data_IF_492461343044
#
_entry.id   IF_492461343044
#
_cell.length_a   1.000
_cell.length_b   1.000
_cell.length_c   1.000
_cell.angle_alpha   90.00
_cell.angle_beta   90.00
_cell.angle_gamma   90.00
#
_symmetry.space_group_name_H-M   'P 1'
#
loop_
_entity.id
_entity.type
_entity.pdbx_description
1 polymer ?
#
# COMPACT_ATOMS: atom_id res chain seq x y z
N UNK A 1 -4.52 12.42 7.26
CA UNK A 1 -3.28 13.43 6.87
C UNK A 1 -1.35 12.83 7.27
N UNK A 2 -0.52 12.32 6.79
CA UNK A 2 0.46 11.27 6.59
C UNK A 2 1.47 12.70 6.28
N UNK A 3 2.23 12.58 7.85
CA UNK A 3 2.94 14.04 7.89
C UNK A 3 4.43 13.90 7.09
N UNK A 4 4.67 12.96 6.69
CA UNK A 4 6.20 13.15 5.81
C UNK A 4 5.93 12.92 3.94
N UNK A 5 4.90 12.49 3.79
CA UNK A 5 4.53 12.54 2.87
C UNK A 5 3.19 13.05 1.99
N UNK A 6 2.82 14.14 1.94
CA UNK A 6 1.17 14.44 1.59
C UNK A 6 0.76 13.81 -0.10
N UNK A 7 1.05 12.76 0.25
CA UNK A 7 0.89 11.72 -1.39
C UNK A 7 -0.29 10.25 -0.41
N UNK A 8 -1.58 10.91 -1.37
CA UNK A 8 -2.21 9.80 -1.20
C UNK A 8 -2.21 8.13 -1.01
N UNK A 9 -2.08 7.91 -0.80
CA UNK A 9 -1.88 6.00 -0.40
C UNK A 9 -3.30 5.39 -0.32
N UNK A 10 -3.30 4.79 -1.58
CA UNK A 10 -4.80 3.88 -2.02
C UNK A 10 -4.36 2.67 -2.18
N UNK A 11 -4.90 1.58 -1.54
CA UNK A 11 -5.40 0.68 -1.64
C UNK A 11 -6.32 -0.08 -2.68
N UNK A 12 -5.84 -0.76 -3.73
CA UNK A 12 -6.47 -1.40 -4.43
C UNK A 12 -6.62 -2.85 -4.80
N UNK A 13 -7.70 -3.29 -5.69
CA UNK A 13 -7.84 -4.27 -5.52
C UNK A 13 -7.93 -5.02 -7.25
N UNK A 14 -7.53 -5.89 -7.86
CA UNK A 14 -7.18 -6.24 -9.34
C UNK A 14 -7.52 -7.72 -9.74
N UNK A 15 -7.98 -8.43 -10.36
CA UNK A 15 -7.71 -9.61 -10.91
C UNK A 15 -6.30 -10.39 -10.89
N UNK A 16 -5.42 -9.31 -10.67
CA UNK A 16 -3.99 -10.61 -10.04
C UNK A 16 -3.66 -9.95 -8.54
N UNK A 17 -4.28 -9.61 -7.91
CA UNK A 17 -4.07 -9.59 -6.75
C UNK A 17 -4.53 -8.16 -5.99
N UNK A 18 -4.07 -7.58 -4.76
CA UNK A 18 -3.86 -6.21 -4.12
C UNK A 18 -2.68 -5.76 -4.80
N UNK A 19 -3.19 -4.16 -4.64
CA UNK A 19 -1.73 -3.79 -4.81
C UNK A 19 -2.08 -1.80 -3.48
N UNK A 20 -0.91 -2.17 -3.32
CA UNK A 20 -0.89 -0.23 -3.22
C UNK A 20 -0.27 0.99 -4.15
N UNK A 21 -1.07 1.41 -3.99
CA UNK A 21 -0.72 3.02 -4.96
C UNK A 21 -0.14 4.31 -4.28
N UNK A 22 0.88 4.55 -4.29
CA UNK A 22 1.48 5.96 -3.51
C UNK A 22 2.07 6.62 -4.82
N UNK A 23 1.17 7.80 -5.87
CA UNK A 23 1.66 8.37 -6.58
C UNK A 23 2.15 7.48 -7.83
N UNK A 24 3.31 7.52 -8.47
CA UNK A 24 3.41 6.31 -9.64
C UNK A 24 4.13 4.94 -9.11
N UNK A 25 4.57 5.08 -7.75
CA UNK A 25 4.89 3.72 -7.58
C UNK A 25 3.38 2.89 -7.05
N UNK A 26 3.31 1.96 -7.32
CA UNK A 26 2.63 0.52 -7.10
C UNK A 26 3.39 -0.40 -6.32
N UNK A 27 3.28 -1.37 -5.67
CA UNK A 27 3.59 -2.15 -4.93
C UNK A 27 2.58 -3.68 -4.32
N UNK A 28 2.79 -4.39 -4.80
CA UNK A 28 1.91 -5.48 -4.58
C UNK A 28 2.31 -5.93 -3.22
N UNK A 29 0.57 -6.47 -3.03
CA UNK A 29 0.54 -6.68 -1.26
C UNK A 29 0.53 -7.80 -1.38
N UNK A 30 1.44 -8.95 -0.09
CA UNK A 30 1.28 -9.82 -0.23
C UNK A 30 0.01 -10.63 0.05
N UNK A 31 -0.76 -11.85 -0.35
CA UNK A 31 -1.89 -12.24 -0.23
C UNK A 31 -2.14 -12.89 1.36
N UNK A 32 -1.51 -12.99 1.79
CA UNK A 32 -1.59 -13.15 3.52
C UNK A 32 -1.74 -12.15 4.38
N UNK A 33 -1.76 -10.76 3.61
CA UNK A 33 -2.34 -9.43 4.11
C UNK A 33 -3.78 -9.40 3.74
N UNK A 34 -4.74 -9.47 4.57
CA UNK A 34 -6.53 -8.88 4.56
C UNK A 34 -6.24 -7.08 4.24
N UNK A 35 -7.16 -6.39 3.34
CA UNK A 35 -7.03 -5.01 3.01
C UNK A 35 -7.51 -4.35 4.40
N UNK A 36 -8.30 -4.75 4.79
CA UNK A 36 -8.32 -4.17 6.21
C UNK A 36 -7.65 -4.32 7.40
N UNK A 37 -6.44 -4.96 7.25
CA UNK A 37 -5.36 -5.04 8.34
C UNK A 37 -4.20 -4.27 7.51
N UNK A 38 -4.84 -3.26 6.26
CA UNK A 38 -3.74 -2.34 5.81
C UNK A 38 -3.90 -1.13 6.19
N UNK A 39 -2.88 -0.86 7.38
CA UNK A 39 -2.85 0.17 7.93
C UNK A 39 -1.37 1.22 7.27
N UNK A 40 -1.42 2.31 7.51
CA UNK A 40 -0.31 2.90 7.49
C UNK A 40 1.04 3.10 7.11
N UNK A 41 1.24 2.55 8.49
CA UNK A 41 2.59 1.58 9.15
C UNK A 41 3.06 0.58 8.04
N UNK A 42 1.81 -0.51 8.41
CA UNK A 42 2.24 -1.86 7.29
C UNK A 42 2.59 -1.13 5.36
N UNK A 43 1.75 -0.09 5.11
CA UNK A 43 1.94 0.26 3.85
C UNK A 43 3.72 1.11 3.84
N UNK A 44 3.76 1.81 4.38
CA UNK A 44 5.33 2.27 4.84
C UNK A 44 5.94 0.44 4.64
N UNK A 45 5.85 0.56 5.57
CA UNK A 45 6.74 -1.07 5.49
C UNK A 45 7.45 -1.80 4.48
N UNK A 46 5.75 -1.95 3.73
CA UNK A 46 6.11 -2.72 2.06
C UNK A 46 6.64 -1.53 1.57
N UNK A 47 6.61 -0.36 0.95
CA UNK A 47 7.07 1.13 0.53
C UNK A 47 8.32 0.91 0.82
N UNK A 48 9.01 0.11 2.10
CA UNK A 48 10.90 0.41 2.58
C UNK A 48 11.02 -0.78 2.10
N UNK A 49 10.43 -2.23 2.17
CA UNK A 49 11.10 -3.14 2.05
C UNK A 49 11.98 -3.31 0.10
N UNK A 50 11.70 -2.35 -0.76
CA UNK A 50 12.19 -2.30 -1.85
C UNK A 50 12.70 -0.72 -2.08
#
# INVERSE_FOLDING_TARGET
MNPKTHKLINVMESKSGRYIKKGFKRISIPDNVKTEDITLELAIELLQQK
#
